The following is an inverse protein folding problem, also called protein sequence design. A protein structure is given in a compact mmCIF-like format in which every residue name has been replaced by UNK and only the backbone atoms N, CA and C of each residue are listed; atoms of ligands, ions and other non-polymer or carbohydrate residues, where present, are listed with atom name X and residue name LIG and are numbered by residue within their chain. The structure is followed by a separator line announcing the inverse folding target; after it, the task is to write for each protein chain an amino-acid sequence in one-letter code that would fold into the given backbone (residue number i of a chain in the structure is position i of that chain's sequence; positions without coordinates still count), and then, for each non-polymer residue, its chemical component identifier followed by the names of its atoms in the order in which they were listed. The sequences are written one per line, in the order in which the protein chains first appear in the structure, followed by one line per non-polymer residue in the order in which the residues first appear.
data_IF_999570348282
#
_entry.id   IF_999570348282
#
_cell.length_a   1.000
_cell.length_b   1.000
_cell.length_c   1.000
_cell.angle_alpha   90.00
_cell.angle_beta   90.00
_cell.angle_gamma   90.00
#
_symmetry.space_group_name_H-M   'P 1'
#
loop_
_entity.id
_entity.type
_entity.pdbx_description
1 polymer ?
#
# COMPACT_ATOMS: atom_id res chain seq x y z
N UNK A 1 18.77 9.72 -15.15
CA UNK A 1 19.04 7.98 -15.36
C UNK A 1 17.97 7.26 -16.40
N UNK A 2 18.08 6.33 -17.31
CA UNK A 2 16.80 5.66 -17.68
C UNK A 2 16.26 4.57 -17.24
N UNK A 3 15.00 4.76 -16.70
CA UNK A 3 14.54 3.45 -15.10
C UNK A 3 13.47 3.24 -15.94
N UNK A 4 13.19 1.62 -15.93
CA UNK A 4 12.15 1.28 -16.09
C UNK A 4 11.32 0.72 -14.80
N UNK A 5 10.60 0.62 -14.58
CA UNK A 5 9.33 0.10 -13.53
C UNK A 5 8.34 -0.84 -14.25
N UNK A 6 8.68 -2.15 -13.04
CA UNK A 6 7.83 -3.50 -13.91
C UNK A 6 7.55 -4.19 -12.58
N UNK A 7 6.13 -4.92 -12.56
CA UNK A 7 5.75 -5.89 -12.64
C UNK A 7 4.69 -5.45 -11.63
N UNK A 8 3.89 -4.24 -11.68
CA UNK A 8 2.69 -3.70 -11.22
C UNK A 8 1.84 -4.26 -12.36
N UNK A 9 0.28 -3.53 -12.00
CA UNK A 9 -0.43 -3.61 -13.16
C UNK A 9 -0.47 -2.24 -13.87
N UNK A 10 0.43 -0.95 -13.97
CA UNK A 10 0.40 -0.06 -14.19
C UNK A 10 -0.06 1.14 -13.97
N UNK A 11 0.11 2.41 -14.65
CA UNK A 11 -0.56 3.84 -14.16
C UNK A 11 -1.27 4.05 -15.01
N UNK A 12 -2.89 4.85 -15.13
CA UNK A 12 -2.64 5.23 -13.65
C UNK A 12 -2.89 4.29 -12.55
N UNK A 13 -2.72 4.46 -11.04
CA UNK A 13 -3.09 3.51 -10.43
C UNK A 13 -4.53 3.54 -9.89
N UNK A 14 -5.02 2.06 -9.97
CA UNK A 14 -6.61 2.19 -10.37
C UNK A 14 -7.15 1.44 -9.05
N UNK A 15 -5.73 0.09 -8.17
CA UNK A 15 -6.37 -1.05 -7.61
C UNK A 15 -5.65 -1.21 -6.03
N UNK A 16 -4.21 -0.95 -6.13
CA UNK A 16 -3.44 -0.97 -4.81
C UNK A 16 -2.78 -0.46 -4.37
N UNK A 17 -1.60 0.08 -3.31
CA UNK A 17 -0.79 0.55 -2.99
C UNK A 17 0.62 0.60 -3.95
N UNK A 18 1.08 -0.72 -4.43
CA UNK A 18 1.77 -0.90 -5.67
C UNK A 18 2.02 -0.04 -6.83
N UNK A 19 0.83 0.40 -7.17
CA UNK A 19 0.18 1.13 -8.31
C UNK A 19 0.49 2.84 -7.67
N UNK A 20 -0.05 3.08 -7.05
CA UNK A 20 -0.12 4.32 -6.56
C UNK A 20 1.79 4.61 -5.97
N UNK A 21 2.53 3.64 -5.59
CA UNK A 21 3.68 3.92 -5.04
C UNK A 21 4.76 4.14 -6.68
N UNK A 22 4.21 3.16 -7.67
CA UNK A 22 5.05 3.52 -8.74
C UNK A 22 4.31 5.05 -9.37
N UNK A 23 3.21 5.50 -9.31
CA UNK A 23 3.06 6.84 -9.73
C UNK A 23 3.59 7.61 -9.07
N UNK A 24 3.45 7.50 -7.71
CA UNK A 24 3.97 8.58 -7.09
C UNK A 24 5.27 8.94 -7.05
N UNK A 25 6.59 8.03 -7.12
CA UNK A 25 7.83 7.76 -7.47
C UNK A 25 8.43 8.16 -8.42
N UNK A 26 7.50 7.48 -9.82
CA UNK A 26 7.91 8.01 -11.35
C UNK A 26 7.51 9.00 -11.73
N UNK A 27 6.39 10.05 -11.49
CA UNK A 27 6.02 11.11 -11.29
C UNK A 27 7.35 12.53 -10.53
N UNK A 28 7.81 11.88 -9.36
CA UNK A 28 9.00 12.66 -8.96
C UNK A 28 10.32 12.69 -9.40
N UNK A 29 10.43 11.17 -10.43
CA UNK A 29 12.18 10.84 -10.55
C UNK A 29 12.14 11.40 -12.03
N UNK A 30 10.65 11.90 -12.72
CA UNK A 30 10.82 12.31 -13.74
C UNK A 30 11.02 14.18 -13.61
N UNK A 31 10.47 14.66 -12.34
CA UNK A 31 10.18 15.93 -12.09
C UNK A 31 11.92 16.06 -11.54
N UNK A 32 12.94 15.11 -11.25
CA UNK A 32 13.71 15.18 -11.15
C UNK A 32 15.03 15.10 -12.27
N UNK A 33 14.21 14.62 -13.42
CA UNK A 33 15.04 14.70 -15.29
C UNK A 33 15.52 12.98 -15.37
N UNK A 34 14.88 12.58 -14.65
CA UNK A 34 15.42 10.64 -15.28
C UNK A 34 13.95 10.64 -16.17
N UNK A 35 14.82 9.58 -17.29
CA UNK A 35 13.55 8.76 -18.02
C UNK A 35 12.87 7.94 -17.70
N UNK A 36 11.39 7.61 -17.35
CA UNK A 36 10.66 6.70 -16.19
C UNK A 36 9.67 6.30 -17.36
N UNK A 37 9.93 4.78 -17.89
CA UNK A 37 9.33 4.15 -18.43
C UNK A 37 8.67 3.24 -17.21
N UNK A 38 7.16 3.22 -17.62
CA UNK A 38 6.51 2.21 -16.86
C UNK A 38 5.61 1.11 -17.63
N UNK A 39 5.75 -0.41 -17.41
CA UNK A 39 5.58 -1.39 -18.02
C UNK A 39 3.66 -1.87 -17.18
N UNK A 40 2.99 -1.58 -18.01
CA UNK A 40 1.78 -1.49 -17.74
C UNK A 40 0.97 -3.15 -18.40
N UNK A 41 -0.10 -3.44 -17.58
CA UNK A 41 -0.80 -4.90 -18.08
C UNK A 41 -2.18 -3.99 -19.20
N UNK A 42 -1.69 -4.31 -20.64
CA UNK A 42 -2.60 -3.86 -21.34
C UNK A 42 -4.25 -3.84 -20.88
N UNK A 43 -4.67 -5.37 -20.91
CA UNK A 43 -5.90 -5.43 -20.04
C UNK A 43 -6.52 -4.91 -18.39
N UNK A 44 -5.52 -4.10 -17.89
CA UNK A 44 -5.54 -3.66 -16.37
C UNK A 44 -6.14 -1.85 -16.72
N UNK A 45 -5.20 -1.42 -17.67
CA UNK A 45 -5.11 0.35 -18.17
C UNK A 45 -6.31 0.56 -19.04
N UNK A 46 -6.92 1.34 -18.61
CA UNK A 46 -8.08 2.09 -19.73
C UNK A 46 -7.47 3.41 -20.36
N UNK A 47 -6.59 4.00 -19.74
CA UNK A 47 -6.11 5.30 -19.98
C UNK A 47 -4.91 5.03 -21.45
N UNK A 48 -5.52 5.81 -22.55
CA UNK A 48 -5.13 5.19 -24.00
C UNK A 48 -3.73 5.92 -24.38
N UNK A 49 -3.52 7.07 -23.45
CA UNK A 49 -1.86 7.53 -23.87
C UNK A 49 -1.11 6.97 -23.62
N UNK A 50 0.65 7.24 -24.40
CA UNK A 50 1.77 6.14 -24.08
C UNK A 50 2.40 7.29 -23.33
N UNK A 51 1.92 8.20 -22.42
CA UNK A 51 2.87 9.31 -21.54
C UNK A 51 1.43 9.37 -20.16
N UNK A 52 2.30 9.22 -19.23
CA UNK A 52 0.95 9.85 -18.04
C UNK A 52 2.15 10.31 -16.97
N UNK A 53 1.88 11.66 -16.49
CA UNK A 53 2.59 12.32 -15.62
C UNK A 53 4.29 12.17 -15.88
N UNK A 54 3.99 12.19 -17.19
CA UNK A 54 5.91 12.51 -17.55
C UNK A 54 6.72 11.59 -17.47
N UNK A 55 5.83 10.02 -17.65
CA UNK A 55 6.06 9.02 -17.64
C UNK A 55 5.89 8.44 -18.56
N UNK A 56 6.20 7.28 -19.65
CA UNK A 56 6.96 6.72 -21.14
C UNK A 56 5.87 5.17 -20.26
N UNK A 57 4.36 5.18 -21.05
CA UNK A 57 3.74 3.96 -20.84
C UNK A 57 3.99 2.96 -21.75
N UNK A 58 4.17 1.25 -21.67
CA UNK A 58 4.41 0.45 -22.32
C UNK A 58 3.47 -0.47 -21.68
N UNK A 59 2.84 -0.44 -23.02
CA UNK A 59 1.40 -1.54 -22.51
C UNK A 59 1.63 -2.99 -23.38
N UNK A 60 1.54 -3.89 -22.52
CA UNK A 60 2.00 -5.41 -23.04
C UNK A 60 0.60 -6.40 -22.62
N UNK A 61 0.68 -7.50 -24.10
CA UNK A 61 -0.29 -8.30 -23.22
C UNK A 61 0.31 -9.06 -21.86
N UNK A 62 -0.82 -9.86 -21.09
CA UNK A 62 0.06 -10.76 -20.55
C UNK A 62 -1.64 -12.04 -20.83
N UNK A 63 -1.33 -13.15 -20.01
CA UNK A 63 -2.94 -14.23 -20.05
C UNK A 63 -3.28 -13.73 -18.55
N UNK A 64 -4.61 -13.24 -18.66
CA UNK A 64 -5.84 -12.80 -17.96
C UNK A 64 -5.72 -14.08 -16.47
N UNK A 65 -5.08 -14.41 -15.88
CA UNK A 65 -5.71 -15.93 -14.93
C UNK A 65 -4.82 -15.22 -13.35
N UNK A 66 -5.58 -15.56 -12.67
CA UNK A 66 -4.94 -15.24 -11.08
C UNK A 66 -3.34 -15.72 -10.86
N UNK A 67 -2.67 -16.69 -11.28
CA UNK A 67 -1.71 -16.75 -10.70
C UNK A 67 -0.82 -16.91 -11.89
N UNK A 68 -0.72 -16.38 -13.37
CA UNK A 68 -0.26 -16.47 -14.43
C UNK A 68 -0.03 -14.75 -14.33
N UNK A 69 -0.96 -13.99 -14.50
CA UNK A 69 -1.02 -12.73 -14.92
C UNK A 69 0.33 -11.62 -14.70
N UNK A 70 0.69 -11.83 -13.37
CA UNK A 70 1.79 -11.18 -12.74
C UNK A 70 2.87 -11.66 -13.13
N UNK A 71 3.70 -13.23 -13.62
CA UNK A 71 4.69 -13.24 -13.60
C UNK A 71 5.13 -13.41 -15.49
N UNK A 72 3.82 -13.55 -15.91
CA UNK A 72 3.71 -13.71 -17.47
C UNK A 72 3.81 -12.49 -17.81
N UNK A 73 3.12 -11.26 -17.58
CA UNK A 73 3.98 -9.64 -17.79
C UNK A 73 5.28 -9.43 -17.42
N UNK A 74 5.58 -9.34 -16.38
CA UNK A 74 6.91 -9.41 -16.30
C UNK A 74 8.34 -9.84 -17.01
N UNK A 75 7.97 -11.00 -17.22
CA UNK A 75 8.83 -12.11 -18.39
C UNK A 75 8.88 -11.24 -19.61
N UNK A 76 7.87 -11.00 -20.47
CA UNK A 76 7.47 -10.75 -21.28
C UNK A 76 7.79 -8.95 -21.25
N UNK A 77 7.89 -8.20 -20.39
CA UNK A 77 7.91 -6.74 -20.15
C UNK A 77 9.89 -6.66 -20.08
N UNK A 78 10.11 -7.77 -19.34
CA UNK A 78 11.48 -7.72 -19.27
C UNK A 78 12.57 -8.25 -20.58
N UNK A 79 11.92 -9.18 -21.18
CA UNK A 79 12.43 -9.31 -22.51
C UNK A 79 12.53 -8.37 -23.50
N UNK A 80 11.42 -7.11 -23.77
CA UNK A 80 11.09 -5.86 -23.60
C UNK A 80 12.08 -5.18 -23.60
N UNK A 81 11.85 -4.88 -22.53
CA UNK A 81 12.88 -4.14 -21.73
C UNK A 81 14.71 -3.87 -22.48
N UNK A 82 14.92 -5.27 -22.88
CA UNK A 82 16.15 -5.54 -23.59
C UNK A 82 17.23 -4.80 -24.28
N UNK A 83 16.35 -4.47 -25.40
CA UNK A 83 16.84 -3.23 -26.29
C UNK A 83 16.66 -1.68 -26.14
N UNK A 84 16.04 -1.31 -25.04
CA UNK A 84 15.89 -0.05 -24.42
C UNK A 84 17.17 0.28 -23.72
N UNK A 85 17.91 -0.80 -22.90
CA UNK A 85 19.09 -0.64 -22.37
C UNK A 85 18.96 0.32 -21.28
N UNK A 86 17.95 0.30 -20.16
CA UNK A 86 17.78 0.86 -19.19
C UNK A 86 19.24 0.57 -18.21
N UNK A 87 19.09 1.94 -17.18
CA UNK A 87 20.23 1.95 -16.31
C UNK A 87 19.63 0.88 -14.92
N UNK A 88 18.75 1.17 -14.91
CA UNK A 88 17.86 0.44 -13.92
C UNK A 88 16.50 -0.45 -14.45
N UNK A 89 16.45 -1.27 -14.05
CA UNK A 89 15.01 -2.05 -14.09
C UNK A 89 14.50 -2.59 -12.22
N UNK A 90 14.01 -1.37 -12.03
CA UNK A 90 12.68 -1.97 -10.69
C UNK A 90 12.00 -2.57 -10.62
N UNK A 91 11.65 -3.83 -10.35
CA UNK A 91 10.60 -4.28 -9.54
C UNK A 91 10.03 -4.56 -8.66
N UNK A 92 8.80 -4.94 -9.07
CA UNK A 92 7.78 -4.87 -7.37
C UNK A 92 6.90 -6.63 -7.27
N UNK A 93 7.23 -6.68 -5.77
CA UNK A 93 6.45 -7.96 -5.03
C UNK A 93 7.80 -9.35 -5.93
N UNK A 94 7.90 -9.97 -4.82
CA UNK A 94 8.60 -10.70 -4.41
C UNK A 94 9.10 -12.45 -5.88
N UNK A 95 7.37 -12.44 -6.03
CA UNK A 95 6.94 -13.20 -6.82
C UNK A 95 7.23 -13.14 -8.37
N UNK A 96 8.10 -11.86 -8.69
CA UNK A 96 8.73 -11.40 -10.02
C UNK A 96 10.28 -11.67 -9.72
N UNK A 97 10.71 -12.52 -8.99
CA UNK A 97 12.10 -12.53 -8.74
C UNK A 97 12.81 -13.24 -9.79
N UNK A 98 12.17 -14.42 -10.33
CA UNK A 98 12.70 -14.99 -11.53
C UNK A 98 12.74 -14.87 -12.45
N UNK A 99 12.29 -13.52 -12.87
CA UNK A 99 12.59 -13.03 -14.31
C UNK A 99 13.80 -11.77 -14.61
N UNK A 100 13.80 -11.24 -12.28
CA UNK A 100 15.14 -9.96 -12.61
C UNK A 100 16.34 -10.46 -12.93
N UNK A 101 16.95 -11.38 -13.39
CA UNK A 101 18.34 -11.41 -14.14
C UNK A 101 18.32 -10.83 -15.89
N UNK A 102 17.00 -11.10 -16.27
CA UNK A 102 16.65 -10.87 -17.64
C UNK A 102 17.46 -9.92 -18.09
N UNK A 103 17.08 -8.64 -17.42
CA UNK A 103 17.48 -6.91 -17.92
C UNK A 103 18.97 -7.23 -17.66
N UNK A 104 19.68 -8.11 -17.24
CA UNK A 104 21.25 -8.05 -16.67
C UNK A 104 22.29 -8.85 -17.79
N UNK A 105 21.39 -8.84 -18.72
CA UNK A 105 22.21 -9.85 -19.76
C UNK A 105 22.34 -8.33 -20.48
N UNK A 106 22.12 -7.29 -20.72
CA UNK A 106 22.07 -6.18 -21.63
C UNK A 106 23.00 -5.24 -20.46
N UNK A 107 23.46 -5.43 -18.57
CA UNK A 107 24.17 -4.35 -18.33
C UNK A 107 23.04 -3.80 -17.59
N UNK A 108 21.66 -4.00 -17.76
CA UNK A 108 20.80 -3.05 -16.95
C UNK A 108 20.44 -3.92 -15.37
N UNK A 109 21.24 -2.64 -14.62
CA UNK A 109 20.82 -3.13 -12.91
C UNK A 109 19.63 -3.72 -12.96
N UNK A 110 19.17 -4.13 -12.07
CA UNK A 110 18.09 -4.67 -11.41
C UNK A 110 17.70 -4.70 -10.06
N UNK A 111 16.75 -4.41 -9.56
CA UNK A 111 16.25 -4.06 -8.00
C UNK A 111 14.97 -4.76 -7.90
N UNK A 112 14.68 -5.43 -6.73
CA UNK A 112 13.37 -5.51 -6.67
C UNK A 112 12.75 -5.34 -4.71
N UNK A 113 11.88 -4.70 -4.96
CA UNK A 113 11.03 -4.56 -3.68
C UNK A 113 9.87 -5.84 -3.56
N UNK A 114 10.33 -6.44 -2.31
CA UNK A 114 9.54 -7.64 -2.35
C UNK A 114 8.30 -7.79 -1.29
N UNK A 115 8.38 -6.28 -1.13
CA UNK A 115 6.52 -6.71 -0.19
C UNK A 115 6.45 -7.19 0.95
N UNK A 116 5.68 -7.16 1.32
CA UNK A 116 5.26 -7.90 2.80
C UNK A 116 4.97 -9.33 2.06
N UNK A 117 5.31 -10.41 3.13
CA UNK A 117 4.60 -11.79 3.64
C UNK A 117 3.87 -12.15 2.47
N UNK A 118 3.64 -12.45 1.21
CA UNK A 118 2.93 -12.75 0.40
C UNK A 118 1.72 -13.97 0.65
N UNK A 119 3.19 -14.63 0.94
CA UNK A 119 2.48 -16.25 1.38
C UNK A 119 2.02 -16.41 2.28
N UNK A 120 2.11 -15.71 3.73
CA UNK A 120 0.94 -16.30 4.45
C UNK A 120 -0.55 -15.33 4.25
N UNK A 121 -1.12 -15.23 3.00
CA UNK A 121 -2.08 -14.80 2.63
C UNK A 121 -2.94 -15.85 2.39
N UNK A 122 -4.30 -16.32 2.94
CA UNK A 122 -5.18 -17.48 2.60
C UNK A 122 -5.82 -17.38 1.35
N UNK A 123 -5.48 -16.79 0.14
CA UNK A 123 -6.13 -16.96 -0.77
C UNK A 123 -5.53 -17.64 -1.83
N UNK A 124 -4.10 -17.67 -1.63
CA UNK A 124 -2.92 -18.75 -2.21
C UNK A 124 -3.37 -20.27 -1.51
N UNK A 125 -3.42 -21.36 -2.31
CA UNK A 125 -2.88 -22.88 -2.27
C UNK A 125 -1.53 -22.85 -1.77
N UNK A 126 -1.62 -24.00 -1.44
CA UNK A 126 -0.94 -24.43 -0.86
C UNK A 126 0.68 -24.58 -1.79
N UNK A 127 0.79 -24.89 -3.07
CA UNK A 127 1.60 -24.89 -4.30
C UNK A 127 1.98 -23.22 -5.04
N UNK A 128 0.96 -22.59 -4.66
CA UNK A 128 1.22 -20.84 -4.57
C UNK A 128 1.98 -20.55 -3.51
N UNK A 129 1.75 -20.65 -2.56
CA UNK A 129 2.81 -20.70 -1.28
C UNK A 129 4.24 -20.98 -1.08
N UNK A 130 4.30 -22.33 -1.86
CA UNK A 130 6.08 -22.82 -1.74
C UNK A 130 6.52 -22.26 -2.95
N UNK A 131 5.49 -21.74 -4.28
CA UNK A 131 6.10 -20.84 -5.22
C UNK A 131 6.91 -19.54 -5.04
N UNK A 132 6.17 -18.76 -3.83
CA UNK A 132 6.21 -17.65 -3.70
C UNK A 132 7.84 -17.46 -2.35
N UNK A 133 7.29 -18.36 -1.02
CA UNK A 133 8.82 -18.58 -0.79
C UNK A 133 9.59 -19.22 -1.21
N UNK A 134 9.57 -19.84 -2.76
CA UNK A 134 10.90 -19.91 -3.56
C UNK A 134 11.29 -18.91 -4.23
N UNK A 135 10.41 -17.87 -4.35
CA UNK A 135 10.71 -16.69 -5.17
C UNK A 135 11.33 -15.87 -4.18
N UNK A 136 10.88 -15.73 -3.06
CA UNK A 136 11.76 -15.09 -1.79
C UNK A 136 13.23 -15.22 -2.18
N UNK A 137 13.52 -16.67 -2.00
CA UNK A 137 14.46 -17.08 -2.04
C UNK A 137 15.78 -16.22 -3.25
N UNK A 138 14.89 -16.63 -4.18
CA UNK A 138 15.05 -16.29 -5.28
C UNK A 138 15.97 -14.65 -5.59
N UNK A 139 14.65 -13.80 -4.81
CA UNK A 139 15.26 -12.42 -4.65
C UNK A 139 16.40 -12.32 -3.87
N UNK A 140 17.01 -12.92 -2.98
CA UNK A 140 18.39 -12.65 -2.72
C UNK A 140 19.40 -12.83 -3.42
N UNK A 141 18.86 -13.47 -4.64
CA UNK A 141 20.02 -14.08 -5.41
C UNK A 141 20.20 -13.76 -7.10
N UNK A 142 18.96 -13.50 -7.61
CA UNK A 142 18.59 -12.70 -8.97
C UNK A 142 18.98 -11.55 -9.53
N UNK A 143 18.62 -10.65 -8.33
CA UNK A 143 18.59 -9.18 -8.89
C UNK A 143 19.76 -8.57 -8.36
N UNK A 144 20.30 -7.59 -8.69
CA UNK A 144 21.64 -6.99 -8.39
C UNK A 144 21.14 -6.56 -6.88
N UNK A 145 20.32 -6.00 -6.62
CA UNK A 145 19.94 -5.92 -4.98
C UNK A 145 18.26 -5.94 -4.71
N UNK A 146 17.90 -6.10 -3.61
CA UNK A 146 16.46 -6.20 -3.05
C UNK A 146 16.25 -5.05 -2.05
N UNK A 147 15.00 -4.80 -1.84
CA UNK A 147 14.81 -3.74 -0.93
C UNK A 147 13.03 -4.41 0.11
N UNK A 148 12.78 -3.80 1.24
CA UNK A 148 11.85 -3.74 1.74
C UNK A 148 11.10 -2.95 2.37
N UNK A 149 9.59 -2.64 2.51
CA UNK A 149 8.98 -1.67 2.55
C UNK A 149 8.73 -1.45 4.30
N UNK A 150 9.16 -2.48 4.94
CA UNK A 150 9.18 -3.43 6.16
C UNK A 150 10.21 -3.56 7.41
N UNK A 151 10.46 -2.86 8.50
CA UNK A 151 11.57 -3.27 8.82
C UNK A 151 11.02 -4.87 9.74
N UNK A 152 10.17 -5.51 10.03
CA UNK A 152 9.42 -6.83 9.99
C UNK A 152 10.01 -7.45 8.90
N UNK A 153 9.44 -7.17 7.77
CA UNK A 153 10.20 -7.61 6.79
C UNK A 153 11.33 -7.94 6.14
N UNK A 154 12.21 -6.96 6.48
CA UNK A 154 13.63 -6.98 6.85
C UNK A 154 14.31 -8.10 7.72
N UNK A 155 13.24 -7.87 8.93
CA UNK A 155 14.25 -8.61 9.79
C UNK A 155 13.86 -9.98 9.51
N UNK A 156 12.45 -10.67 8.84
CA UNK A 156 12.50 -11.42 8.40
C UNK A 156 13.67 -12.35 6.93
N UNK A 157 13.88 -11.26 6.12
CA UNK A 157 15.05 -11.67 5.25
C UNK A 157 16.36 -11.93 6.01
N UNK A 158 16.69 -11.15 7.31
CA UNK A 158 17.98 -11.49 7.74
C UNK A 158 17.69 -12.85 8.48
N UNK A 159 16.66 -12.89 9.57
CA UNK A 159 16.81 -14.14 10.24
C UNK A 159 16.87 -15.78 9.09
N UNK A 160 15.43 -15.45 7.92
CA UNK A 160 15.81 -16.66 6.75
C UNK A 160 17.13 -16.81 6.01
N UNK A 161 17.54 -15.61 5.66
CA UNK A 161 18.41 -16.25 4.69
C UNK A 161 20.14 -15.02 4.75
N UNK A 162 19.77 -15.01 6.04
CA UNK A 162 21.23 -14.08 6.91
C UNK A 162 21.54 -12.92 5.64
N UNK A 163 20.60 -11.69 5.13
CA UNK A 163 20.44 -10.56 4.26
C UNK A 163 19.75 -9.79 4.96
N UNK A 164 20.41 -8.65 5.35
CA UNK A 164 19.37 -7.16 5.57
C UNK A 164 19.58 -6.73 4.52
N UNK A 165 18.52 -6.22 3.37
CA UNK A 165 18.00 -5.28 2.75
C UNK A 165 17.86 -3.81 2.95
N UNK A 166 18.16 -2.97 2.31
CA UNK A 166 17.62 -1.79 2.68
C UNK A 166 15.89 -1.25 2.99
N UNK A 167 15.89 -0.92 3.96
CA UNK A 167 14.31 -0.75 3.75
C UNK A 167 13.91 0.75 3.19
N UNK A 168 12.99 0.75 2.77
CA UNK A 168 12.40 2.24 1.99
C UNK A 168 10.90 1.57 2.58
N UNK A 169 10.32 2.50 2.71
CA UNK A 169 8.77 2.47 3.10
C UNK A 169 8.21 3.04 1.72
N UNK A 170 6.60 2.94 2.16
CA UNK A 170 5.61 3.72 1.26
C UNK A 170 5.71 5.20 1.39
N UNK A 171 5.30 6.04 0.89
CA UNK A 171 4.89 7.45 1.22
C UNK A 171 3.66 7.75 1.11
N UNK A 172 3.71 8.48 1.94
CA UNK A 172 2.26 9.19 2.14
C UNK A 172 2.20 10.84 2.07
N UNK A 173 1.46 11.35 1.16
CA UNK A 173 0.98 12.37 0.51
C UNK A 173 -0.23 12.58 0.69
N UNK A 174 -1.16 13.60 0.81
CA UNK A 174 -2.58 13.75 1.34
C UNK A 174 -3.14 15.40 0.79
N UNK A 175 -3.70 15.65 0.01
CA UNK A 175 -4.35 16.60 0.25
C UNK A 175 -5.23 16.90 1.29
N UNK A 176 -5.54 17.80 2.16
CA UNK A 176 -6.69 17.77 3.02
C UNK A 176 -7.58 18.86 2.16
N UNK A 177 -8.53 18.38 2.58
CA UNK A 177 -10.07 18.99 1.53
C UNK A 177 -11.22 19.22 3.27
N UNK A 178 -11.44 20.78 2.73
CA UNK A 178 -12.77 20.59 3.85
C UNK A 178 -14.20 19.64 3.53
N UNK A 179 -14.61 19.56 4.56
CA UNK A 179 -16.45 19.21 4.27
C UNK A 179 -16.99 19.14 2.72
N UNK A 180 -17.55 18.56 2.05
CA UNK A 180 -17.76 18.82 0.91
C UNK A 180 -19.36 17.59 0.89
N UNK A 181 -19.12 17.63 -0.96
CA UNK A 181 -20.38 16.50 -1.81
C UNK A 181 -20.27 15.07 -1.40
N UNK A 182 -19.10 14.84 -0.97
CA UNK A 182 -18.89 13.40 -0.05
C UNK A 182 -19.47 12.90 0.94
N UNK A 183 -19.22 14.27 2.10
CA UNK A 183 -20.00 13.66 3.14
C UNK A 183 -21.19 14.38 3.31
N UNK A 184 -21.64 15.12 2.49
CA UNK A 184 -23.16 15.19 2.04
C UNK A 184 -23.68 14.07 1.38
N UNK A 185 -23.18 13.46 0.55
CA UNK A 185 -23.76 12.05 -0.35
C UNK A 185 -23.91 11.06 0.78
N UNK A 186 -23.35 10.66 1.80
CA UNK A 186 -22.77 9.71 2.48
C UNK A 186 -23.56 10.34 4.42
N UNK A 187 -24.16 11.40 4.15
CA UNK A 187 -24.99 12.14 5.07
C UNK A 187 -23.87 12.32 6.27
N UNK A 188 -22.41 12.47 6.14
CA UNK A 188 -21.58 12.88 7.26
C UNK A 188 -21.42 13.94 7.65
N UNK A 189 -21.01 14.07 9.06
CA UNK A 189 -20.34 15.46 9.54
C UNK A 189 -18.70 15.08 9.85
N UNK A 190 -18.48 16.54 10.09
CA UNK A 190 -16.68 16.25 10.08
C UNK A 190 -16.65 16.18 11.53
N UNK A 191 -15.47 15.22 11.98
CA UNK A 191 -15.36 14.66 12.74
C UNK A 191 -15.99 13.80 13.83
N UNK A 192 -17.16 13.40 13.18
CA UNK A 192 -18.48 12.56 14.08
C UNK A 192 -18.17 11.21 13.24
N UNK A 193 -17.19 10.50 12.13
CA UNK A 193 -17.13 9.26 12.15
C UNK A 193 -15.84 8.60 12.24
N UNK A 194 -16.12 7.44 12.16
CA UNK A 194 -14.59 6.61 12.22
C UNK A 194 -14.79 6.01 11.20
N UNK A 195 -13.52 5.78 10.41
CA UNK A 195 -12.93 5.50 9.47
C UNK A 195 -12.31 4.27 9.10
N UNK A 196 -12.75 2.99 8.04
CA UNK A 196 -12.00 2.29 7.31
C UNK A 196 -11.63 2.32 5.77
N UNK A 197 -10.69 2.08 5.32
CA UNK A 197 -10.36 2.15 3.96
C UNK A 197 -9.65 0.83 3.42
N UNK A 198 -10.38 0.36 2.77
CA UNK A 198 -9.59 -1.32 2.73
C UNK A 198 -10.26 -2.02 1.71
N UNK A 199 -9.68 -3.31 0.94
CA UNK A 199 -10.67 -4.01 0.00
C UNK A 199 -11.38 -5.16 1.31
N UNK A 200 -12.58 -5.21 0.89
CA UNK A 200 -13.28 -6.10 1.77
C UNK A 200 -13.47 -7.93 1.78
N UNK A 201 -11.82 -7.66 2.31
CA UNK A 201 -12.17 -9.35 2.18
C UNK A 201 -11.50 -9.96 3.49
N UNK A 202 -11.32 -11.06 4.08
CA UNK A 202 -11.29 -11.69 5.62
C UNK A 202 -10.19 -11.26 6.31
N UNK A 203 -9.19 -11.15 5.54
CA UNK A 203 -8.22 -10.79 6.17
C UNK A 203 -7.59 -9.69 6.61
N UNK A 204 -8.90 -8.93 6.10
CA UNK A 204 -8.24 -7.33 5.91
C UNK A 204 -9.37 -7.24 7.51
N UNK A 205 -10.20 -8.16 8.09
CA UNK A 205 -10.66 -8.29 9.41
C UNK A 205 -11.85 -6.77 9.80
N UNK A 206 -12.67 -6.25 8.53
CA UNK A 206 -13.86 -5.12 8.45
C UNK A 206 -14.54 -5.70 9.22
N UNK A 207 -14.93 -6.92 9.61
CA UNK A 207 -16.22 -7.60 10.98
C UNK A 207 -15.24 -7.63 11.82
N UNK A 208 -14.08 -7.17 12.28
CA UNK A 208 -13.47 -6.25 13.69
C UNK A 208 -14.35 -5.22 14.15
N UNK A 209 -14.48 -4.36 12.90
CA UNK A 209 -14.93 -2.90 13.23
C UNK A 209 -16.69 -2.91 13.35
N UNK A 210 -17.16 -3.61 12.38
CA UNK A 210 -18.45 -3.93 12.63
C UNK A 210 -19.34 -4.56 13.63
N UNK A 211 -18.59 -5.47 14.40
CA UNK A 211 -19.05 -5.86 15.35
C UNK A 211 -18.80 -5.00 16.38
N UNK A 212 -17.73 -4.51 16.54
CA UNK A 212 -17.35 -3.70 17.83
C UNK A 212 -18.15 -2.23 17.85
N UNK A 213 -18.84 -1.76 15.85
CA UNK A 213 -19.21 -0.44 16.50
C UNK A 213 -20.70 -0.75 16.69
N UNK A 214 -21.36 -2.08 16.26
CA UNK A 214 -23.03 -2.28 16.69
C UNK A 214 -22.66 -2.24 18.47
N UNK A 215 -21.99 -2.21 18.96
CA UNK A 215 -21.92 -2.43 20.76
C UNK A 215 -21.94 -0.94 21.56
N UNK A 216 -21.08 0.35 20.45
CA UNK A 216 -21.05 1.07 20.95
C UNK A 216 -22.26 2.10 21.17
N UNK A 217 -22.38 2.78 22.49
CA UNK A 217 -23.33 3.59 22.73
C UNK A 217 -22.57 5.15 22.52
N UNK A 218 -22.78 5.63 20.80
CA UNK A 218 -22.44 6.92 20.25
C UNK A 218 -23.34 7.29 19.01
N UNK A 219 -23.17 8.54 19.07
CA UNK A 219 -24.05 9.76 18.25
C UNK A 219 -22.13 9.26 16.60
N UNK A 220 -22.13 8.79 16.55
CA UNK A 220 -20.65 8.98 15.83
C UNK A 220 -21.32 7.91 14.35
N UNK A 221 -20.68 8.35 13.81
CA UNK A 221 -21.02 6.82 12.27
C UNK A 221 -19.73 6.12 11.97
N UNK A 222 -19.89 4.84 10.89
CA UNK A 222 -18.69 3.86 10.81
C UNK A 222 -18.93 4.21 9.49
N UNK A 223 -17.66 4.72 8.75
CA UNK A 223 -17.30 4.43 7.33
C UNK A 223 -17.02 3.52 6.56
N UNK A 224 -17.54 2.63 5.79
CA UNK A 224 -16.52 1.59 5.61
C UNK A 224 -16.40 1.58 3.97
N UNK A 225 -15.00 2.16 3.82
CA UNK A 225 -14.70 2.46 2.20
C UNK A 225 -14.14 1.08 1.66
N UNK A 226 -14.75 0.73 0.75
CA UNK A 226 -14.17 -0.41 -0.20
C UNK A 226 -15.05 -1.72 -0.50
N UNK A 227 -14.05 -2.34 -1.58
CA UNK A 227 -15.03 -3.50 -2.18
C UNK A 227 -14.18 -4.48 -2.32
N UNK A 228 -14.53 -5.68 -3.40
CA UNK A 228 -13.98 -6.62 -3.77
C UNK A 228 -14.76 -7.85 -4.04
N UNK A 229 -14.64 -7.73 -5.64
CA UNK A 229 -15.61 -8.04 -6.68
C UNK A 229 -15.41 -9.73 -6.75
N UNK A 230 -14.44 -10.12 -5.87
CA UNK A 230 -14.64 -11.76 -5.57
C UNK A 230 -14.72 -12.39 -3.97
N UNK A 231 -14.74 -11.61 -3.26
CA UNK A 231 -14.73 -11.74 -2.08
C UNK A 231 -16.93 -11.19 -1.68
N UNK A 232 -17.75 -11.73 -2.31
CA UNK A 232 -19.01 -11.52 -2.48
C UNK A 232 -20.16 -12.23 -1.04
N UNK A 233 -19.35 -12.82 -1.05
CA UNK A 233 -20.03 -13.79 0.46
C UNK A 233 -19.71 -12.68 1.71
N UNK A 234 -18.22 -12.25 1.72
CA UNK A 234 -17.56 -12.04 3.17
C UNK A 234 -18.52 -10.34 2.78
N UNK A 235 -18.66 -9.50 1.86
CA UNK A 235 -19.04 -8.30 1.67
C UNK A 235 -20.93 -8.62 2.02
N UNK A 236 -21.47 -9.78 1.98
CA UNK A 236 -22.79 -10.08 2.11
C UNK A 236 -22.80 -10.11 3.98
N UNK A 237 -21.72 -10.80 4.23
CA UNK A 237 -21.78 -11.23 5.87
C UNK A 237 -21.38 -9.88 6.90
N UNK A 238 -20.75 -8.99 5.89
CA UNK A 238 -20.69 -8.10 6.70
C UNK A 238 -21.66 -6.53 7.05
N UNK A 239 -22.71 -6.42 5.43
CA UNK A 239 -23.67 -5.94 5.80
C UNK A 239 -25.13 -6.87 6.68
N UNK A 240 -25.33 -8.02 6.25
CA UNK A 240 -25.96 -8.59 7.41
C UNK A 240 -25.45 -8.19 8.13
N UNK A 241 -24.43 -8.35 9.24
CA UNK A 241 -23.85 -7.94 10.73
C UNK A 241 -24.32 -6.36 10.78
N UNK A 242 -24.09 -5.46 9.80
CA UNK A 242 -24.67 -4.14 10.80
C UNK A 242 -26.14 -3.60 10.21
N UNK A 243 -27.10 -5.04 9.06
CA UNK A 243 -28.50 -4.60 9.06
C UNK A 243 -29.28 -3.66 9.79
N UNK A 244 -29.37 -3.69 11.49
CA UNK A 244 -29.85 -3.18 12.58
C UNK A 244 -29.33 -1.83 12.74
N UNK A 245 -27.83 -1.20 12.40
CA UNK A 245 -27.45 -0.19 13.14
C UNK A 245 -26.81 0.72 11.75
N UNK A 246 -27.93 1.91 11.54
CA UNK A 246 -28.47 2.75 10.72
C UNK A 246 -26.98 3.58 10.73
N UNK A 247 -25.94 3.72 11.49
CA UNK A 247 -24.89 4.34 11.66
C UNK A 247 -23.55 4.17 10.79
N UNK A 248 -23.85 2.37 10.18
CA UNK A 248 -22.57 1.67 9.00
C UNK A 248 -23.16 2.39 7.81
N UNK A 249 -22.19 2.58 7.40
CA UNK A 249 -22.26 3.57 5.98
C UNK A 249 -20.98 2.31 5.24
N UNK A 250 -21.53 1.95 4.36
CA UNK A 250 -21.02 1.17 3.20
C UNK A 250 -20.93 2.14 2.20
N UNK A 251 -19.69 2.53 1.24
CA UNK A 251 -19.63 3.61 0.35
C UNK A 251 -19.18 2.64 -1.02
N UNK A 252 -18.85 1.70 -0.71
CA UNK A 252 -17.83 1.01 -1.87
C UNK A 252 -16.59 1.73 -2.43
N UNK A 253 -16.59 1.47 -3.61
CA UNK A 253 -14.73 2.27 -3.82
C UNK A 253 -15.08 3.76 -3.76
N UNK A 254 -14.21 4.55 -2.98
CA UNK A 254 -13.93 6.11 -3.18
C UNK A 254 -13.01 6.27 -3.59
N UNK A 255 -12.45 7.17 -4.35
CA UNK A 255 -11.22 7.33 -5.20
C UNK A 255 -11.01 9.30 -5.68
N UNK A 256 -9.91 9.72 -5.32
CA UNK A 256 -9.59 10.73 -5.83
C UNK A 256 -10.12 11.81 -4.54
N UNK A 257 -10.97 12.66 -5.07
CA UNK A 257 -10.92 13.97 -4.12
C UNK A 257 -11.98 13.81 -3.22
N UNK A 258 -12.87 12.78 -3.43
CA UNK A 258 -13.63 11.91 -2.25
C UNK A 258 -13.16 11.14 -1.13
N UNK A 259 -11.92 10.12 -1.36
CA UNK A 259 -11.41 9.77 -0.49
C UNK A 259 -10.83 10.46 0.53
N UNK A 260 -9.80 11.92 -0.21
CA UNK A 260 -9.21 13.02 0.08
C UNK A 260 -10.05 13.45 1.20
N UNK A 261 -11.45 13.81 0.48
CA UNK A 261 -12.50 14.68 1.69
C UNK A 261 -12.60 13.84 2.94
N UNK A 262 -13.26 12.35 2.97
CA UNK A 262 -13.14 11.20 3.61
C UNK A 262 -12.65 11.58 4.55
N UNK A 263 -11.02 11.24 4.09
CA UNK A 263 -9.82 10.84 5.40
C UNK A 263 -9.17 12.66 6.21
N UNK A 264 -9.83 13.60 5.48
CA UNK A 264 -9.45 14.49 5.89
C UNK A 264 -10.85 15.07 7.06
N UNK A 265 -11.69 14.66 7.34
CA UNK A 265 -12.56 14.80 7.94
C UNK A 265 -12.78 13.70 8.92
N UNK A 266 -12.41 12.56 8.84
CA UNK A 266 -12.46 11.43 9.56
C UNK A 266 -12.35 11.63 11.32
N UNK A 267 -12.76 11.31 12.24
CA UNK A 267 -12.62 11.50 14.12
C UNK A 267 -11.22 10.51 13.99
N UNK A 268 -11.43 9.23 13.89
CA UNK A 268 -10.72 7.67 14.06
C UNK A 268 -10.64 7.11 12.84
N UNK A 269 -9.60 6.74 12.29
CA UNK A 269 -9.30 5.77 11.30
C UNK A 269 -8.30 4.13 12.13
N UNK A 270 -9.48 3.51 11.43
CA UNK A 270 -8.99 1.76 11.97
C UNK A 270 -8.66 1.03 11.02
N UNK A 271 -7.02 0.70 11.33
CA UNK A 271 -6.59 -0.41 10.42
C UNK A 271 -6.87 -1.45 10.64
N UNK A 272 -7.63 -2.13 10.38
CA UNK A 272 -7.96 -4.00 10.87
C UNK A 272 -7.20 -4.73 10.50
N UNK A 273 -6.12 -5.03 9.14
CA UNK A 273 -5.78 -6.10 8.52
C UNK A 273 -4.73 -6.59 9.34
N UNK A 274 -4.74 -8.27 9.28
CA UNK A 274 -4.38 -8.83 9.91
C UNK A 274 -2.73 -9.35 9.43
N UNK A 275 -2.97 -9.17 8.07
CA UNK A 275 -1.85 -9.80 6.92
C UNK A 275 -1.21 -8.37 6.32
N UNK A 276 -0.14 -8.16 5.96
CA UNK A 276 0.19 -7.23 5.12
C UNK A 276 2.01 -6.50 5.26
N UNK A 277 2.55 -5.75 4.97
CA UNK A 277 3.27 -5.04 4.94
C UNK A 277 2.85 -3.56 5.65
N UNK A 278 4.09 -2.67 5.22
CA UNK A 278 3.01 -1.41 4.98
C UNK A 278 1.55 -1.00 4.44
N UNK A 279 0.23 -0.93 5.61
CA UNK A 279 -0.71 -0.28 4.41
C UNK A 279 -0.52 0.89 3.93
N UNK A 280 -0.52 1.59 2.79
CA UNK A 280 -0.82 3.00 2.39
C UNK A 280 -1.56 3.65 2.83
N UNK A 281 -2.92 2.75 3.12
CA UNK A 281 -4.06 3.85 3.46
C UNK A 281 -3.87 4.09 4.99
N UNK A 282 -3.03 3.30 5.65
CA UNK A 282 -2.90 3.62 7.38
C UNK A 282 -1.85 5.02 7.46
N UNK A 283 -1.06 5.31 6.20
CA UNK A 283 0.41 6.10 6.42
C UNK A 283 -0.34 7.26 6.10
N UNK A 284 -1.40 7.60 4.92
CA UNK A 284 -2.56 8.41 4.51
C UNK A 284 -3.57 8.48 5.68
N UNK A 285 -4.08 7.88 6.23
CA UNK A 285 -4.83 8.22 7.29
C UNK A 285 -3.75 8.98 8.31
N UNK A 286 -2.65 8.64 8.89
CA UNK A 286 -1.57 9.63 9.61
C UNK A 286 -1.35 10.89 9.11
N UNK A 287 -1.11 10.96 7.73
CA UNK A 287 -0.94 11.96 6.70
C UNK A 287 -1.94 13.13 6.96
N UNK A 288 -3.45 12.67 6.80
CA UNK A 288 -4.84 12.72 7.03
C UNK A 288 -4.91 14.42 8.20
N UNK A 289 -3.83 13.57 9.70
CA UNK A 289 -4.44 13.63 10.52
C UNK A 289 -5.37 12.84 11.61
N UNK A 290 -5.54 11.59 11.46
CA UNK A 290 -6.39 10.97 12.00
C UNK A 290 -6.09 10.47 13.39
N UNK A 291 -6.56 10.23 14.44
CA UNK A 291 -6.25 9.57 14.93
C UNK A 291 -6.31 7.83 14.74
N UNK A 292 -5.35 7.16 15.28
CA UNK A 292 -5.61 5.91 14.51
C UNK A 292 -5.13 4.28 15.16
N UNK A 293 -5.96 3.88 14.99
CA UNK A 293 -6.38 2.62 16.16
C UNK A 293 -6.07 1.11 14.79
N UNK A 294 -5.15 0.20 15.23
CA UNK A 294 -4.52 -0.76 14.35
C UNK A 294 -4.65 -2.24 15.11
N UNK A 295 -4.93 -3.18 14.03
CA UNK A 295 -4.48 -4.44 15.04
C UNK A 295 -3.37 -4.87 15.02
N UNK A 296 -2.80 -5.41 16.08
CA UNK A 296 -1.52 -5.81 16.74
C UNK A 296 -0.97 -6.42 15.83
N UNK A 297 -0.53 -6.62 14.72
CA UNK A 297 0.16 -7.00 13.67
C UNK A 297 1.58 -6.10 13.68
N UNK A 298 2.71 -6.83 13.56
CA UNK A 298 3.96 -6.01 13.89
C UNK A 298 4.18 -5.13 13.11
N UNK A 299 3.99 -5.18 11.96
CA UNK A 299 3.70 -4.22 9.98
C UNK A 299 2.84 -2.81 11.04
N UNK A 300 2.18 -3.30 11.31
CA UNK A 300 0.91 -2.50 11.88
C UNK A 300 1.82 -1.63 13.19
N UNK A 301 1.94 -1.83 14.33
CA UNK A 301 2.45 -1.21 15.35
C UNK A 301 3.84 -0.70 14.92
N UNK A 302 4.76 -1.58 13.94
CA UNK A 302 5.55 -0.59 12.91
C UNK A 302 5.35 0.65 12.47
N UNK A 303 4.15 0.64 12.25
CA UNK A 303 3.91 1.94 11.04
C UNK A 303 3.82 3.31 12.21
N UNK A 304 2.72 2.52 12.89
CA UNK A 304 2.41 3.86 14.12
C UNK A 304 3.08 3.94 15.16
N UNK A 305 3.95 3.48 15.44
CA UNK A 305 5.03 3.59 16.61
C UNK A 305 4.27 4.12 17.72
N UNK A 306 4.85 4.81 18.58
CA UNK A 306 4.04 5.47 19.65
C UNK A 306 2.58 6.57 19.50
N UNK A 307 2.37 6.93 17.69
CA UNK A 307 1.39 7.82 17.06
C UNK A 307 0.44 7.17 17.03
N UNK A 308 -0.19 6.37 17.54
CA UNK A 308 -1.16 5.47 17.70
C UNK A 308 -1.64 4.40 18.84
N UNK A 309 -2.87 3.66 18.76
CA UNK A 309 -3.16 2.47 19.21
C UNK A 309 -3.28 1.24 18.94
N UNK A 310 -2.78 0.21 19.38
CA UNK A 310 -3.07 -1.26 18.99
C UNK A 310 -4.29 -1.90 19.49
N UNK A 311 -4.84 -2.37 19.24
CA UNK A 311 -6.15 -3.51 19.22
C UNK A 311 -5.65 -4.57 19.48
N UNK A 312 -6.13 -5.42 20.61
CA UNK A 312 -5.52 -6.89 19.81
C UNK A 312 -6.37 -7.76 18.90
N UNK A 313 -5.81 -8.18 17.94
CA UNK A 313 -6.33 -9.05 17.25
C UNK A 313 -6.97 -9.96 16.82
N UNK A 314 -6.31 -10.79 18.40
CA UNK A 314 -6.54 -12.16 18.90
C UNK A 314 -8.10 -12.36 19.26
N UNK A 315 -8.46 -10.74 19.97
CA UNK A 315 -9.26 -10.68 20.69
C UNK A 315 -10.39 -9.56 19.82
N UNK A 316 -10.51 -9.66 18.71
CA UNK A 316 -11.32 -8.81 17.87
C UNK A 316 -11.57 -7.82 18.14
N UNK A 317 -12.92 -7.97 18.00
CA UNK A 317 -13.96 -6.54 18.20
C UNK A 317 -14.00 -6.50 19.56
N UNK A 318 -14.19 -7.17 20.61
CA UNK A 318 -13.95 -7.22 21.84
C UNK A 318 -12.71 -5.89 22.03
N UNK A 319 -11.62 -6.13 21.58
CA UNK A 319 -10.61 -5.28 22.15
C UNK A 319 -10.74 -4.76 21.55
N UNK A 320 -11.16 -3.87 20.05
CA UNK A 320 -11.25 -3.25 19.36
C UNK A 320 -12.36 -2.02 19.77
N UNK A 321 -13.67 -2.67 20.84
CA UNK A 321 -14.48 -1.70 21.38
C UNK A 321 -14.02 -0.89 21.82
N UNK A 322 -13.35 -1.76 23.21
CA UNK A 322 -12.80 -0.78 24.50
C UNK A 322 -12.18 0.27 24.13
N UNK A 323 -11.17 0.17 22.97
CA UNK A 323 -10.10 1.55 22.61
C UNK A 323 -11.42 1.96 21.80
N UNK A 324 -11.98 1.88 21.47
CA UNK A 324 -13.31 2.78 20.63
C UNK A 324 -13.82 3.45 21.96
N UNK A 325 -14.04 2.79 22.79
CA UNK A 325 -14.92 3.33 24.26
C UNK A 325 -14.22 4.50 24.78
N UNK A 326 -12.84 4.20 24.69
CA UNK A 326 -12.02 5.45 25.77
C UNK A 326 -11.51 5.75 24.81
N UNK A 327 -11.66 6.15 23.38
CA UNK A 327 -11.47 7.67 22.61
C UNK A 327 -12.56 8.58 22.59
N UNK A 328 -13.96 7.81 22.14
CA UNK A 328 -15.05 8.19 22.06
C UNK A 328 -15.35 9.67 23.52
N UNK A 329 -14.77 9.10 24.35
CA UNK A 329 -15.16 9.50 25.77
C UNK A 329 -14.27 10.13 25.95
N UNK A 330 -13.17 10.54 25.19
CA UNK A 330 -11.48 11.46 25.72
C UNK A 330 -11.09 11.98 24.61
N UNK A 331 -12.00 12.92 24.28
CA UNK A 331 -11.64 13.85 23.04
C UNK A 331 -10.48 14.33 22.88
N UNK A 332 -9.37 14.75 24.30
CA UNK A 332 -8.53 15.04 24.53
C UNK A 332 -7.02 14.18 23.80
N UNK A 333 -7.36 13.24 24.37
CA UNK A 333 -6.50 11.85 23.65
C UNK A 333 -6.54 11.55 22.51
N UNK A 334 -7.81 11.68 21.06
CA UNK A 334 -7.84 11.33 20.09
C UNK A 334 -6.95 12.82 19.46
N UNK A 335 -6.87 14.18 20.08
CA UNK A 335 -6.06 15.05 19.47
C UNK A 335 -4.90 14.78 19.35
N UNK A 336 -4.44 14.27 20.76
CA UNK A 336 -3.26 14.41 20.77
C UNK A 336 -2.48 13.26 19.95
N UNK A 337 -3.36 11.99 19.72
CA UNK A 337 -3.24 10.99 18.63
C UNK A 337 -2.92 11.50 17.58
N UNK A 338 -4.16 12.00 16.87
CA UNK A 338 -3.96 12.95 15.39
C UNK A 338 -2.76 13.83 15.19
N UNK A 339 -2.35 14.62 16.50
CA UNK A 339 -0.81 15.63 16.37
C UNK A 339 0.13 14.24 16.08
N UNK A 340 0.58 13.84 16.76
CA UNK A 340 1.56 12.21 16.72
C UNK A 340 1.27 11.60 15.25
N UNK A 341 0.40 11.49 14.85
CA UNK A 341 0.19 10.54 14.00
C UNK A 341 0.72 11.35 12.74
N UNK A 342 0.69 12.67 12.43
CA UNK A 342 0.70 13.71 11.29
C UNK A 342 2.16 14.09 11.26
N UNK A 343 2.75 14.07 12.43
CA UNK A 343 4.30 14.25 12.72
C UNK A 343 5.05 13.05 12.42
N UNK A 344 4.78 11.88 12.59
CA UNK A 344 4.93 11.07 12.55
C UNK A 344 4.86 10.53 10.71
N UNK A 345 4.17 10.76 10.30
CA UNK A 345 3.85 10.65 8.79
C UNK A 345 4.57 11.47 8.07
N UNK A 346 4.87 13.11 8.43
CA UNK A 346 5.59 13.78 7.89
C UNK A 346 7.13 13.47 7.86
N UNK A 347 7.59 13.21 8.67
CA UNK A 347 8.74 13.12 9.52
C UNK A 347 9.57 11.65 8.42
N UNK A 348 8.58 10.55 8.69
CA UNK A 348 8.71 9.06 8.17
C UNK A 348 8.50 8.59 6.71
N UNK A 349 7.20 9.16 6.72
CA UNK A 349 6.30 8.62 5.50
C UNK A 349 6.19 9.46 4.28
N UNK A 350 7.11 10.46 4.11
CA UNK A 350 6.70 11.67 2.98
C UNK A 350 7.47 10.88 1.50
N UNK A 351 6.99 11.06 0.79
CA UNK A 351 6.91 10.46 -0.95
C UNK A 351 8.45 11.07 -1.66
N UNK A 352 8.83 12.89 -0.69
CA UNK A 352 10.19 13.23 -1.28
C UNK A 352 11.38 12.65 -0.33
N UNK A 353 11.08 11.78 0.87
CA UNK A 353 12.09 11.12 1.89
C UNK A 353 11.93 10.04 0.60
N UNK A 354 11.51 9.36 0.47
CA UNK A 354 11.11 7.90 0.08
C UNK A 354 12.04 7.73 -1.41
N UNK A 355 11.37 9.09 -2.16
CA UNK A 355 12.00 9.30 -3.32
C UNK A 355 13.56 9.44 -3.44
N UNK A 356 13.79 10.56 -2.88
CA UNK A 356 15.15 10.50 -2.29
C UNK A 356 16.27 8.97 -1.67
N UNK A 357 15.71 8.72 -0.91
CA UNK A 357 15.67 6.79 -0.87
C UNK A 357 16.09 5.65 -1.88
N UNK A 358 14.97 5.75 -2.98
CA UNK A 358 14.96 5.21 -4.09
C UNK A 358 16.14 5.73 -4.93
N UNK A 359 16.08 6.96 -5.50
CA UNK A 359 17.25 7.68 -6.29
C UNK A 359 19.03 7.89 -6.10
N UNK A 360 19.25 7.41 -4.88
CA UNK A 360 20.17 7.25 -3.78
C UNK A 360 20.70 5.33 -4.07
N UNK A 361 20.09 4.89 -4.30
CA UNK A 361 20.25 3.22 -4.56
C UNK A 361 19.66 3.12 -5.82
N UNK A 362 19.25 3.85 -6.52
CA UNK A 362 19.77 3.69 -7.93
C UNK A 362 20.91 4.04 -8.50
N UNK A 363 22.02 5.28 -8.03
CA UNK A 363 23.19 6.16 -8.49
C UNK A 363 23.92 4.60 -7.49
N UNK A 364 23.67 4.55 -6.22
CA UNK A 364 24.89 3.39 -5.57
C UNK A 364 24.72 1.89 -6.27
N UNK A 365 23.63 1.38 -6.96
CA UNK A 365 23.39 -0.06 -7.82
C UNK A 365 24.43 0.09 -8.93
N UNK A 366 24.13 1.61 -9.63
CA UNK A 366 25.00 1.68 -11.07
C UNK A 366 26.43 2.37 -10.06
N UNK A 367 26.60 2.69 -9.28
CA UNK A 367 27.86 3.13 -9.36
C UNK A 367 28.52 4.13 -9.95
N UNK A 368 27.20 5.26 -9.46
CA UNK A 368 27.61 6.34 -10.06
C UNK A 368 27.45 6.91 -8.54
N UNK A 369 28.12 8.75 -8.73
CA UNK A 369 28.12 9.32 -7.71
C UNK A 369 26.96 10.15 -7.61
N UNK A 370 26.07 10.31 -6.15
CA UNK A 370 24.78 11.08 -6.35
C UNK A 370 24.77 12.32 -6.65
N UNK A 371 24.36 12.68 -7.62
CA UNK A 371 24.13 14.37 -8.10
C UNK A 371 24.60 15.45 -6.44
N UNK A 372 25.22 16.23 -6.40
CA UNK A 372 25.35 17.20 -5.23
C UNK A 372 24.19 18.20 -5.32
N UNK A 373 23.76 18.81 -6.26
CA UNK A 373 22.39 19.28 -6.49
C UNK A 373 21.07 18.92 -5.50
N UNK A 374 21.60 17.74 -5.36
CA UNK A 374 20.20 16.34 -4.65
C UNK A 374 20.31 15.89 -3.45
N UNK A 375 21.54 16.40 -2.82
CA UNK A 375 22.01 16.09 -1.71
C UNK A 375 21.85 16.61 -0.70
#
# INVERSE_FOLDING_TARGET
MKIALLGTRGVPASYSGFETCVEQLGQRLVERGHDVTVYCRSHHITYEGNQYKGMRLVKLPTIANKYLDTIVHSFISSIHALPQRYDVAMYFIAGNSPVTWIPRLVRTKTLLNVDGLDWKREKWPTAAKKYIQFAEYLATKLPNGYITDSEVVQNYYQDRFGSKPPYIPYGSEVELLPPGESLQEFGLEPNKYVLFVGRLVPENCAHHIVDAFCQLDTDLKCVIVGDAAYAEDYIASLKARAENDPRIVFTGYVFGKGYHELGSNAHIFVESSGVGGTHPALTEAMAFGNCVVVNDTPENLETIGEAGLGYNGRLGSDSLKQILQELIVNPAKVDQYKHMARTRAQSQYSWESVTDSYERLFYQICHQPFPKHLA
#
